data_IF_817562288471
#
_entry.id   IF_817562288471
#
_cell.length_a   1.000
_cell.length_b   1.000
_cell.length_c   1.000
_cell.angle_alpha   90.00
_cell.angle_beta   90.00
_cell.angle_gamma   90.00
#
_symmetry.space_group_name_H-M   'P 1'
#
loop_
_entity.id
_entity.type
_entity.pdbx_description
1 polymer ?
#
# COMPACT_ATOMS: atom_id res chain seq x y z
N UNK A 1 3.47 0.40 -49.06
CA UNK A 1 3.98 -0.53 -48.05
C UNK A 1 5.04 0.20 -47.07
N UNK A 2 6.10 0.62 -47.48
CA UNK A 2 7.19 1.06 -46.62
C UNK A 2 6.81 2.39 -45.65
N UNK A 3 5.82 2.82 -45.49
CA UNK A 3 5.14 3.96 -44.96
C UNK A 3 4.77 3.11 -43.44
N UNK A 4 3.91 2.15 -43.60
CA UNK A 4 3.34 1.01 -42.92
C UNK A 4 4.63 -0.03 -41.66
N UNK A 5 5.68 -0.36 -42.44
CA UNK A 5 6.60 -1.07 -41.97
C UNK A 5 6.93 0.35 -40.58
N UNK A 6 7.09 1.59 -40.97
CA UNK A 6 7.97 2.31 -40.04
C UNK A 6 7.08 2.85 -38.83
N UNK A 7 6.03 2.60 -39.20
CA UNK A 7 4.96 3.25 -38.13
C UNK A 7 5.17 1.96 -37.00
N UNK A 8 5.15 0.68 -37.76
CA UNK A 8 4.76 -0.77 -36.57
C UNK A 8 6.16 -0.77 -35.88
N UNK A 9 7.51 -0.29 -36.69
CA UNK A 9 8.91 -0.14 -35.81
C UNK A 9 8.75 1.23 -34.70
N UNK A 10 8.07 2.16 -35.12
CA UNK A 10 7.74 2.92 -34.07
C UNK A 10 6.91 2.18 -32.46
N UNK A 11 5.70 1.40 -32.79
CA UNK A 11 5.14 1.21 -31.97
C UNK A 11 5.62 0.22 -31.37
N UNK A 12 6.61 -0.63 -31.87
CA UNK A 12 7.32 -1.92 -30.90
C UNK A 12 8.54 -1.08 -30.12
N UNK A 13 9.13 -0.23 -30.45
CA UNK A 13 9.97 0.73 -29.45
C UNK A 13 8.94 1.16 -28.24
N UNK A 14 8.10 1.90 -28.27
CA UNK A 14 7.17 2.58 -27.19
C UNK A 14 6.46 0.77 -26.50
N UNK A 15 6.44 -0.04 -26.93
CA UNK A 15 5.44 -0.98 -26.40
C UNK A 15 7.09 -2.07 -25.46
N UNK A 16 8.12 -2.02 -25.78
CA UNK A 16 9.81 -2.05 -25.38
C UNK A 16 9.67 -1.07 -23.82
N UNK A 17 9.63 0.43 -24.02
CA UNK A 17 9.95 0.91 -22.93
C UNK A 17 9.09 0.81 -22.22
N UNK A 18 7.56 0.70 -22.46
CA UNK A 18 6.85 0.93 -21.05
C UNK A 18 6.63 -1.03 -20.25
N UNK A 19 7.16 -1.88 -21.33
CA UNK A 19 7.48 -2.97 -20.75
C UNK A 19 8.68 -3.06 -19.80
N UNK A 20 9.43 -2.56 -20.01
CA UNK A 20 10.52 -2.14 -19.93
C UNK A 20 10.64 -1.53 -17.97
N UNK A 21 10.06 -0.51 -17.65
CA UNK A 21 9.45 0.23 -16.83
C UNK A 21 8.87 -0.66 -15.44
N UNK A 22 7.75 -1.66 -16.29
CA UNK A 22 7.08 -2.07 -15.36
C UNK A 22 8.02 -3.10 -14.92
N UNK A 23 8.66 -4.16 -15.36
CA UNK A 23 9.79 -4.82 -15.03
C UNK A 23 10.59 -4.06 -13.95
N UNK A 24 10.86 -2.64 -14.34
CA UNK A 24 11.65 -1.71 -13.30
C UNK A 24 11.04 -2.28 -11.86
N UNK A 25 9.61 -1.62 -11.99
CA UNK A 25 8.43 -1.63 -10.74
C UNK A 25 8.63 -2.77 -9.99
N UNK A 26 8.47 -3.79 -11.06
CA UNK A 26 8.11 -5.41 -10.18
C UNK A 26 10.02 -5.88 -9.70
N UNK A 27 10.97 -5.17 -10.10
CA UNK A 27 11.91 -5.80 -8.85
C UNK A 27 12.31 -5.00 -7.95
N UNK A 28 11.83 -3.40 -7.74
CA UNK A 28 11.86 -2.96 -6.57
C UNK A 28 10.62 -3.56 -5.47
N UNK A 29 9.84 -4.31 -6.00
CA UNK A 29 8.60 -4.58 -5.35
C UNK A 29 9.61 -6.24 -4.76
N UNK A 30 10.18 -6.56 -5.50
CA UNK A 30 10.94 -8.20 -4.92
C UNK A 30 11.87 -7.30 -3.91
N UNK A 31 12.68 -6.79 -4.45
CA UNK A 31 14.18 -6.60 -3.43
C UNK A 31 13.49 -6.13 -2.32
N UNK A 32 12.18 -4.73 -1.95
CA UNK A 32 11.68 -4.48 -0.86
C UNK A 32 11.04 -5.84 -0.28
N UNK A 33 10.38 -6.47 -0.37
CA UNK A 33 9.92 -7.95 -0.13
C UNK A 33 11.00 -8.67 0.48
N UNK A 34 12.03 -9.15 -0.42
CA UNK A 34 12.80 -9.69 0.18
C UNK A 34 13.82 -9.23 1.24
N UNK A 35 14.09 -8.47 1.40
CA UNK A 35 14.51 -7.52 2.66
C UNK A 35 13.95 -7.57 3.83
N UNK A 36 12.47 -7.04 3.82
CA UNK A 36 11.19 -7.52 4.88
C UNK A 36 11.47 -8.73 5.44
N UNK A 37 11.40 -9.82 4.23
CA UNK A 37 11.72 -11.47 4.89
C UNK A 37 12.61 -11.30 5.20
N UNK A 38 13.63 -10.98 5.02
CA UNK A 38 15.57 -11.18 6.10
C UNK A 38 15.58 -10.44 7.21
N UNK A 39 14.79 -9.56 7.31
CA UNK A 39 14.89 -8.74 8.27
C UNK A 39 13.41 -8.92 9.42
N UNK A 40 12.88 -9.45 9.25
CA UNK A 40 11.64 -9.83 9.88
C UNK A 40 11.14 -11.49 10.29
N UNK A 41 10.18 -11.53 11.24
CA UNK A 41 9.74 -13.24 10.98
C UNK A 41 8.14 -13.72 10.19
N UNK A 42 7.76 -12.45 9.49
CA UNK A 42 6.86 -12.34 8.51
C UNK A 42 7.11 -13.62 7.74
N UNK A 43 5.91 -14.86 7.93
CA UNK A 43 5.53 -15.77 6.80
C UNK A 43 5.05 -15.12 5.67
N UNK A 44 4.09 -13.92 5.31
CA UNK A 44 3.77 -13.60 4.15
C UNK A 44 3.85 -12.07 4.42
N UNK A 45 4.42 -11.69 2.88
CA UNK A 45 4.78 -10.59 2.77
C UNK A 45 3.90 -9.85 1.26
N UNK A 46 3.24 -8.74 1.55
CA UNK A 46 2.64 -8.00 0.01
C UNK A 46 2.94 -6.46 -0.06
N UNK A 47 3.09 -6.17 -0.85
CA UNK A 47 3.99 -5.19 -1.11
C UNK A 47 3.16 -4.74 -2.59
N UNK A 48 2.60 -3.25 -2.16
CA UNK A 48 2.04 -2.56 -3.55
C UNK A 48 2.73 -1.08 -4.11
N UNK A 49 2.84 -0.81 -5.08
CA UNK A 49 3.39 0.42 -5.29
C UNK A 49 1.84 1.10 -6.37
N UNK A 50 1.71 2.30 -5.73
CA UNK A 50 0.95 3.47 -6.75
C UNK A 50 2.05 4.21 -7.59
N UNK A 51 2.15 4.07 -8.79
CA UNK A 51 2.71 5.00 -9.38
C UNK A 51 2.00 5.59 -11.05
N UNK A 52 1.63 6.74 -11.43
CA UNK A 52 1.23 7.60 -12.61
C UNK A 52 -0.49 6.75 -12.71
N UNK A 53 -1.30 7.00 -11.87
CA UNK A 53 -2.54 5.85 -11.32
C UNK A 53 -2.87 4.70 -11.39
N UNK A 54 -1.59 4.12 -11.75
CA UNK A 54 -1.54 2.43 -12.29
C UNK A 54 -1.10 1.61 -10.49
N UNK A 55 -1.70 0.37 -10.23
CA UNK A 55 -1.44 -0.11 -9.13
C UNK A 55 -0.28 -1.57 -9.17
N UNK A 56 0.48 -1.44 -8.85
CA UNK A 56 1.55 -2.66 -9.19
C UNK A 56 1.69 -3.47 -7.63
N UNK A 57 1.22 -4.38 -7.79
CA UNK A 57 0.86 -5.28 -6.32
C UNK A 57 2.06 -6.89 -6.77
N UNK A 58 2.77 -7.17 -5.65
CA UNK A 58 3.12 -8.37 -5.41
C UNK A 58 2.87 -8.86 -4.07
N UNK A 59 3.02 -10.40 -4.20
CA UNK A 59 2.36 -11.30 -2.67
C UNK A 59 3.83 -12.49 -2.48
N UNK A 60 4.18 -12.63 -1.46
CA UNK A 60 5.33 -13.45 -1.15
C UNK A 60 5.08 -14.46 -0.27
N UNK A 61 5.62 -15.66 -0.07
CA UNK A 61 5.05 -16.21 1.22
C UNK A 61 3.77 -17.05 1.43
N UNK A 62 3.66 -17.93 2.23
CA UNK A 62 2.27 -18.12 3.56
C UNK A 62 1.79 -17.59 4.38
N UNK A 63 0.51 -17.38 4.40
CA UNK A 63 -0.13 -16.84 5.33
C UNK A 63 -0.01 -17.29 6.91
N UNK A 64 -0.17 -18.61 6.76
CA UNK A 64 0.24 -20.05 7.18
C UNK A 64 1.44 -20.77 7.10
N UNK A 65 2.49 -20.76 7.93
CA UNK A 65 4.36 -21.41 7.59
C UNK A 65 3.55 -23.33 7.14
N UNK A 66 3.67 -23.47 6.52
CA UNK A 66 3.67 -24.92 5.35
C UNK A 66 1.83 -25.28 5.66
N UNK A 67 1.00 -24.63 5.53
CA UNK A 67 0.01 -24.75 4.81
C UNK A 67 -0.31 -24.58 3.20
N UNK A 68 0.82 -23.49 2.62
CA UNK A 68 0.37 -23.22 1.58
C UNK A 68 -0.47 -22.11 0.77
N UNK A 69 -0.94 -21.77 1.65
CA UNK A 69 -1.99 -20.60 1.71
C UNK A 69 -1.05 -19.41 1.42
N UNK A 70 -1.28 -19.31 0.18
CA UNK A 70 -0.45 -17.58 -0.38
C UNK A 70 -1.73 -16.41 -0.13
N UNK A 71 -0.96 -15.38 -0.12
CA UNK A 71 -1.62 -13.72 -0.20
C UNK A 71 -2.04 -13.64 -1.37
N UNK A 72 -2.85 -12.89 -1.48
CA UNK A 72 -3.64 -12.28 -3.18
C UNK A 72 -3.84 -10.54 -2.65
N UNK A 73 -4.40 -10.33 -3.26
CA UNK A 73 -5.00 -8.66 -3.33
C UNK A 73 -6.07 -8.47 -2.19
N UNK A 74 -6.58 -9.79 -2.26
CA UNK A 74 -7.99 -9.54 -1.07
C UNK A 74 -7.39 -9.87 0.19
N UNK A 75 -6.00 -10.17 0.64
CA UNK A 75 -5.73 -10.66 1.89
C UNK A 75 -5.44 -9.64 2.67
N UNK A 76 -6.63 -9.99 4.12
CA UNK A 76 -6.20 -8.85 4.80
C UNK A 76 -4.98 -9.06 5.72
N UNK A 77 -4.31 -8.03 6.52
CA UNK A 77 -3.16 -7.93 7.12
C UNK A 77 -3.58 -6.99 8.17
N UNK A 78 -3.06 -6.88 9.66
CA UNK A 78 -3.02 -5.49 10.86
C UNK A 78 -2.40 -4.84 10.63
N UNK A 79 -2.85 -4.02 10.31
CA UNK A 79 -1.76 -2.72 9.56
C UNK A 79 -1.36 -1.90 11.00
N UNK A 80 -2.13 -2.43 12.17
CA UNK A 80 -1.01 -2.00 13.59
C UNK A 80 -1.59 -0.23 13.51
N UNK A 81 -0.20 0.02 14.07
CA UNK A 81 -0.09 1.42 14.16
C UNK A 81 -0.65 2.76 13.38
N UNK A 82 -0.85 1.77 11.93
CA UNK A 82 -0.98 2.54 10.75
C UNK A 82 -2.58 2.98 10.82
N UNK A 83 -3.37 2.46 11.47
CA UNK A 83 -4.69 2.58 12.02
C UNK A 83 -4.64 4.29 12.66
N UNK A 84 -3.71 4.58 13.12
CA UNK A 84 -4.15 5.80 13.97
C UNK A 84 -3.92 6.99 12.83
N UNK A 85 -3.66 6.81 11.77
CA UNK A 85 -3.79 7.53 10.45
C UNK A 85 -5.64 8.37 10.31
N UNK A 86 -6.10 6.81 10.33
CA UNK A 86 -7.51 6.93 9.93
C UNK A 86 -8.15 7.49 10.84
N UNK A 87 -7.96 6.99 12.59
CA UNK A 87 -8.45 7.80 14.15
C UNK A 87 -8.22 9.44 13.79
N UNK A 88 -7.18 9.88 13.04
CA UNK A 88 -7.02 11.09 13.02
C UNK A 88 -7.27 11.84 11.84
N UNK A 89 -7.87 10.72 10.97
CA UNK A 89 -8.56 11.68 9.80
C UNK A 89 -9.64 11.69 10.48
N UNK A 90 -10.56 10.96 11.17
CA UNK A 90 -11.66 11.13 11.53
C UNK A 90 -12.08 12.14 12.52
N UNK A 91 -11.06 11.96 13.30
CA UNK A 91 -10.33 13.37 14.51
C UNK A 91 -10.58 14.76 13.75
N UNK A 92 -9.80 14.96 12.86
CA UNK A 92 -9.94 16.19 11.82
C UNK A 92 -11.16 15.99 11.28
N UNK A 93 -11.71 15.33 10.70
CA UNK A 93 -13.13 15.78 10.17
C UNK A 93 -14.09 15.98 11.24
N UNK A 94 -14.19 15.52 12.62
CA UNK A 94 -15.12 15.94 13.45
C UNK A 94 -14.98 17.52 13.95
N UNK A 95 -13.72 17.72 13.55
CA UNK A 95 -13.13 19.25 14.35
C UNK A 95 -13.59 19.92 13.20
N UNK A 96 -13.36 19.65 11.97
CA UNK A 96 -14.12 20.62 10.69
C UNK A 96 -15.71 20.91 10.64
N UNK A 97 -16.32 19.81 11.03
CA UNK A 97 -17.59 19.59 11.25
C UNK A 97 -17.95 20.48 12.86
N UNK A 98 -17.06 20.80 13.52
CA UNK A 98 -17.60 21.50 14.92
C UNK A 98 -18.06 20.79 15.81
N UNK A 99 -17.78 19.76 15.48
CA UNK A 99 -17.98 18.49 16.69
C UNK A 99 -17.18 18.56 18.34
N UNK A 100 -16.15 18.80 17.51
CA UNK A 100 -14.92 18.34 19.03
C UNK A 100 -13.78 19.67 18.47
N UNK A 101 -13.51 20.64 19.30
CA UNK A 101 -12.22 21.36 19.34
C UNK A 101 -11.42 20.89 20.00
N UNK A 102 -9.83 21.22 19.33
CA UNK A 102 -8.85 20.18 19.96
C UNK A 102 -8.51 20.73 21.30
N UNK A 103 -8.62 22.16 21.19
CA UNK A 103 -8.40 22.58 23.21
C UNK A 103 -9.28 22.52 23.76
N UNK A 104 -10.70 21.28 23.55
CA UNK A 104 -11.93 21.29 24.59
C UNK A 104 -10.87 20.03 25.62
N UNK A 105 -11.20 20.57 26.68
CA UNK A 105 -10.97 19.37 27.94
C UNK A 105 -11.43 18.12 27.24
N UNK A 106 -10.95 17.02 27.45
CA UNK A 106 -11.01 15.44 27.20
C UNK A 106 -12.23 15.21 28.52
N UNK A 107 -12.55 15.47 29.28
CA UNK A 107 -13.63 15.31 29.69
C UNK A 107 -15.25 15.74 29.82
N UNK A 108 -14.78 16.96 28.74
CA UNK A 108 -16.49 17.10 28.23
C UNK A 108 -16.64 15.67 27.02
N UNK A 109 -15.79 14.80 26.33
CA UNK A 109 -16.13 14.15 25.53
C UNK A 109 -16.74 12.69 26.79
N UNK A 110 -15.52 12.64 27.62
CA UNK A 110 -15.24 11.10 28.40
C UNK A 110 -15.55 11.39 29.83
N UNK A 111 -17.50 11.23 30.09
CA UNK A 111 -17.85 11.36 31.55
C UNK A 111 -16.76 10.73 32.21
N UNK A 112 -16.59 10.99 33.93
CA UNK A 112 -16.20 9.91 34.97
C UNK A 112 -14.68 9.97 34.48
N UNK A 113 -14.20 10.34 33.38
CA UNK A 113 -12.54 10.72 33.61
C UNK A 113 -12.05 11.58 34.60
N UNK A 114 -11.24 11.21 35.99
CA UNK A 114 -10.27 11.94 36.84
C UNK A 114 -9.09 11.89 36.42
N UNK A 115 -8.72 13.21 35.95
CA UNK A 115 -7.22 13.41 35.93
C UNK A 115 -6.84 14.00 37.53
N UNK A 116 -6.64 12.79 38.63
CA UNK A 116 -5.71 13.04 39.61
C UNK A 116 -3.90 13.05 39.38
#
# INVERSE_FOLDING_TARGET
>A
MRKNILVCIFALAFAKNHAQSEKKIYSIIDAAAQKVAEESKAYSVSVGILKDGKVYTRHFGELDKGKGNKANDDTYFAIASVTKLFTGQLLAQAVLEGKVNLDDDVRKYLKGLILT
#
